data_IF_376154082378
#
_entry.id   IF_376154082378
#
_cell.length_a   1.000
_cell.length_b   1.000
_cell.length_c   1.000
_cell.angle_alpha   90.00
_cell.angle_beta   90.00
_cell.angle_gamma   90.00
#
_symmetry.space_group_name_H-M   'P 1'
#
loop_
_entity.id
_entity.type
_entity.pdbx_description
1 polymer ?
#
# COMPACT_ATOMS: atom_id res chain seq x y z
N UNK A 1 -11.30 17.67 13.71
CA UNK A 1 -10.51 18.30 12.98
C UNK A 1 -10.34 19.74 12.95
N UNK A 2 -9.08 19.54 12.89
CA UNK A 2 -8.60 21.44 12.72
C UNK A 2 -8.93 21.89 11.33
N UNK A 3 -8.57 22.94 11.13
CA UNK A 3 -9.12 23.60 9.45
C UNK A 3 -7.94 23.17 8.53
N UNK A 4 -8.55 22.91 7.37
CA UNK A 4 -7.64 22.33 6.44
C UNK A 4 -6.69 23.56 6.20
N UNK A 5 -5.25 22.65 5.82
CA UNK A 5 -3.82 23.52 5.62
C UNK A 5 -4.14 23.34 4.06
N UNK A 6 -3.64 24.32 3.16
CA UNK A 6 -3.43 23.69 1.52
C UNK A 6 -2.26 24.26 1.63
N UNK A 7 -1.49 22.47 1.28
CA UNK A 7 0.03 22.12 0.83
C UNK A 7 0.53 22.56 -0.76
N UNK A 8 -0.10 22.91 -1.26
CA UNK A 8 -0.02 22.64 -3.08
C UNK A 8 0.84 22.75 -3.57
N UNK A 9 1.06 24.55 -3.33
CA UNK A 9 1.98 25.21 -3.71
C UNK A 9 3.62 24.93 -2.94
N UNK A 10 3.87 23.62 -1.94
CA UNK A 10 4.59 23.84 -1.19
C UNK A 10 5.33 22.55 -1.65
N UNK A 11 4.10 21.46 -2.01
CA UNK A 11 4.76 20.46 -2.12
C UNK A 11 4.54 19.90 -3.58
N UNK A 12 3.49 20.09 -4.18
CA UNK A 12 3.34 20.19 -5.81
C UNK A 12 4.32 20.35 -6.92
N UNK A 13 4.64 19.88 -7.71
CA UNK A 13 5.32 20.27 -8.67
C UNK A 13 4.71 21.20 -9.57
N UNK A 14 4.78 22.18 -9.65
CA UNK A 14 3.52 23.11 -10.66
C UNK A 14 3.40 22.37 -12.49
N UNK A 15 4.47 21.89 -13.21
CA UNK A 15 4.24 21.11 -14.31
C UNK A 15 3.19 19.73 -14.16
N UNK A 16 3.14 19.75 -12.96
CA UNK A 16 2.44 18.27 -12.74
C UNK A 16 0.93 18.47 -13.33
N UNK A 17 0.06 17.12 -13.84
CA UNK A 17 -1.13 17.24 -13.88
C UNK A 17 -1.97 17.50 -12.21
N UNK A 18 -1.65 16.24 -11.68
CA UNK A 18 -2.33 16.12 -10.81
C UNK A 18 -0.99 15.03 -8.76
N UNK A 19 -1.34 15.93 -8.43
CA UNK A 19 -0.60 15.03 -7.39
C UNK A 19 -1.37 15.33 -5.97
N UNK A 20 -1.77 14.31 -5.27
CA UNK A 20 -2.39 13.60 -3.92
C UNK A 20 -1.80 12.66 -3.12
N UNK A 21 -2.85 12.61 -2.14
CA UNK A 21 -2.42 11.44 -1.25
C UNK A 21 -2.64 10.11 -1.65
N UNK A 22 -2.32 8.90 -1.81
CA UNK A 22 -2.91 7.69 -2.38
C UNK A 22 -3.91 7.19 -1.32
N UNK A 23 -5.05 6.88 -1.27
CA UNK A 23 -5.92 6.27 -0.50
C UNK A 23 -5.83 5.58 0.32
N UNK A 24 -6.18 5.09 1.56
CA UNK A 24 -5.89 3.92 2.60
C UNK A 24 -5.47 5.14 3.91
N UNK A 25 -3.77 4.32 4.15
CA UNK A 25 -3.49 5.08 5.22
C UNK A 25 -1.83 5.54 5.14
N UNK A 26 -1.41 6.61 5.30
CA UNK A 26 0.27 6.38 5.89
C UNK A 26 0.68 5.79 7.07
N UNK A 27 1.71 5.76 7.47
CA UNK A 27 2.58 4.97 8.39
C UNK A 27 3.81 5.97 9.67
N UNK A 28 3.60 6.01 10.71
CA UNK A 28 4.98 6.30 11.54
C UNK A 28 6.23 5.56 11.87
N UNK A 29 6.67 5.72 11.23
CA UNK A 29 8.44 4.72 11.07
C UNK A 29 8.84 4.55 12.72
N UNK A 30 9.79 3.72 12.99
CA UNK A 30 10.40 3.12 14.45
C UNK A 30 11.31 4.45 14.46
N UNK A 31 11.55 4.84 13.58
CA UNK A 31 12.31 5.95 13.48
C UNK A 31 11.37 7.32 14.07
N UNK A 32 10.23 7.41 14.28
CA UNK A 32 9.08 8.36 14.34
C UNK A 32 8.88 9.52 13.21
N UNK A 33 9.81 9.00 12.04
CA UNK A 33 9.44 9.61 10.59
C UNK A 33 7.83 9.61 10.06
N UNK A 34 7.31 10.53 9.88
CA UNK A 34 5.86 9.95 8.78
C UNK A 34 6.24 10.18 7.64
N UNK A 35 5.27 9.19 7.22
CA UNK A 35 5.19 8.50 5.63
C UNK A 35 3.78 8.55 5.07
N UNK A 36 3.40 9.33 4.10
CA UNK A 36 2.42 9.08 3.29
C UNK A 36 2.72 8.53 1.87
N UNK A 37 2.15 7.58 1.32
CA UNK A 37 2.57 7.70 0.02
C UNK A 37 1.69 7.94 -0.93
N UNK A 38 1.77 8.91 -2.12
CA UNK A 38 1.66 10.02 -3.23
C UNK A 38 1.37 9.20 -4.50
N UNK A 39 0.69 9.67 -4.80
CA UNK A 39 0.40 10.03 -6.48
C UNK A 39 0.26 10.56 -7.39
N UNK A 40 0.67 10.85 -8.74
CA UNK A 40 0.50 12.27 -9.68
C UNK A 40 0.37 11.38 -10.83
N UNK A 41 0.76 13.08 -11.87
CA UNK A 41 0.92 13.16 -13.02
C UNK A 41 1.32 14.26 -13.76
N UNK A 42 2.81 13.22 -13.98
CA UNK A 42 3.90 14.50 -14.63
C UNK A 42 3.51 15.34 -15.61
N UNK A 43 4.48 15.89 -16.44
CA UNK A 43 3.83 17.16 -17.39
C UNK A 43 3.35 16.54 -18.73
N UNK A 44 3.52 15.34 -18.86
CA UNK A 44 3.17 14.66 -19.95
C UNK A 44 1.76 13.30 -19.98
N UNK A 45 1.39 14.07 -18.36
CA UNK A 45 0.51 13.01 -18.12
C UNK A 45 0.70 11.69 -17.90
N UNK A 46 1.47 11.37 -17.57
CA UNK A 46 2.37 10.01 -17.39
C UNK A 46 1.98 9.85 -15.79
N UNK A 47 0.96 8.79 -15.09
CA UNK A 47 1.12 8.46 -13.70
C UNK A 47 1.85 7.62 -12.92
N UNK A 48 2.31 8.41 -11.84
CA UNK A 48 3.57 7.89 -10.94
C UNK A 48 3.02 7.75 -9.77
N UNK A 49 3.69 6.74 -8.97
CA UNK A 49 3.51 6.89 -7.23
C UNK A 49 4.83 7.23 -6.87
N UNK A 50 4.97 7.55 -5.73
CA UNK A 50 6.04 7.96 -4.61
C UNK A 50 5.63 8.21 -3.14
N UNK A 51 6.43 8.70 -2.36
CA UNK A 51 6.31 8.99 -0.79
C UNK A 51 6.64 10.58 -0.87
N UNK A 52 5.81 11.08 0.47
CA UNK A 52 5.58 12.32 1.24
C UNK A 52 5.66 12.22 2.41
N UNK A 53 6.79 12.53 3.08
CA UNK A 53 7.65 11.90 4.20
C UNK A 53 7.56 13.56 5.04
N UNK A 54 7.35 13.51 6.49
CA UNK A 54 7.82 14.43 7.64
C UNK A 54 8.66 13.86 9.02
N UNK A 55 9.85 14.47 9.97
CA UNK A 55 10.64 14.30 10.18
C UNK A 55 10.47 15.17 11.48
N UNK A 56 9.17 16.18 11.67
CA UNK A 56 9.25 17.09 12.35
C UNK A 56 8.08 17.16 12.66
N UNK A 57 6.99 15.68 13.04
CA UNK A 57 5.75 15.34 13.34
C UNK A 57 4.90 16.44 12.57
N UNK A 58 4.93 16.34 11.28
CA UNK A 58 4.05 16.87 10.21
C UNK A 58 4.23 18.39 9.82
N UNK A 59 5.23 19.43 10.82
CA UNK A 59 5.53 20.63 10.50
C UNK A 59 5.67 21.06 9.15
N UNK A 60 6.56 20.11 8.34
CA UNK A 60 6.91 20.42 7.26
C UNK A 60 7.01 19.10 6.33
N UNK A 61 6.85 19.03 5.05
CA UNK A 61 6.63 17.60 4.21
C UNK A 61 7.95 17.65 3.46
N UNK A 62 8.55 16.81 2.39
CA UNK A 62 9.07 16.45 1.55
C UNK A 62 9.00 15.27 0.65
N UNK A 63 8.97 15.59 -0.87
CA UNK A 63 8.29 14.60 -1.69
C UNK A 63 9.47 14.14 -2.30
N UNK A 64 9.21 13.06 -2.52
CA UNK A 64 10.42 11.87 -2.98
C UNK A 64 10.42 11.82 -4.33
N UNK A 65 11.41 11.32 -4.92
CA UNK A 65 11.39 11.27 -6.53
C UNK A 65 10.30 10.22 -6.62
N UNK A 66 9.81 9.88 -8.00
CA UNK A 66 8.86 8.99 -8.42
C UNK A 66 9.35 7.52 -8.41
N UNK A 67 8.52 6.29 -7.74
CA UNK A 67 9.27 4.78 -7.34
C UNK A 67 9.60 4.11 -9.06
N UNK A 68 7.79 4.35 -9.73
CA UNK A 68 7.54 4.16 -10.81
C UNK A 68 6.91 4.58 -11.47
N UNK A 69 6.69 4.81 -13.01
CA UNK A 69 5.88 5.12 -13.69
C UNK A 69 4.82 4.08 -14.21
N UNK A 70 3.96 4.79 -14.64
CA UNK A 70 2.72 4.27 -14.91
C UNK A 70 1.46 4.00 -13.76
N UNK A 71 1.99 4.12 -12.61
CA UNK A 71 1.62 3.15 -11.15
C UNK A 71 0.77 5.06 -10.69
N UNK A 72 -0.39 4.00 -9.66
CA UNK A 72 -1.46 5.35 -9.31
C UNK A 72 -1.73 5.35 -7.84
N UNK A 73 -2.44 4.28 -7.22
CA UNK A 73 -2.65 4.04 -5.80
C UNK A 73 -1.52 3.21 -5.19
N UNK A 74 -0.92 3.91 -4.25
CA UNK A 74 -0.31 2.76 -3.15
C UNK A 74 -0.68 2.99 -2.11
N UNK A 75 0.27 2.18 -1.41
CA UNK A 75 0.34 1.41 0.11
C UNK A 75 1.67 1.92 0.54
N UNK A 76 2.22 2.07 1.97
CA UNK A 76 3.64 2.05 2.36
C UNK A 76 3.76 1.33 3.37
N UNK A 77 4.91 0.08 4.06
CA UNK A 77 5.31 -0.30 5.33
C UNK A 77 6.82 -0.05 5.61
N UNK A 78 7.33 0.01 6.51
CA UNK A 78 8.56 -0.30 7.11
C UNK A 78 8.97 -1.78 7.02
N UNK A 79 10.32 -2.05 6.61
CA UNK A 79 10.14 -3.48 6.57
C UNK A 79 11.06 -3.81 7.41
N UNK A 80 11.73 -4.87 8.17
CA UNK A 80 12.38 -5.30 8.90
C UNK A 80 13.80 -4.96 9.35
N UNK A 81 14.27 -4.24 8.14
CA UNK A 81 15.70 -4.14 8.21
C UNK A 81 15.80 -2.11 7.84
N UNK A 82 14.31 -1.69 7.87
CA UNK A 82 14.19 -0.15 8.21
C UNK A 82 14.15 0.65 6.80
N UNK A 83 14.34 -0.16 5.82
CA UNK A 83 14.14 0.03 4.41
C UNK A 83 11.82 0.38 4.06
N UNK A 84 11.81 1.28 3.41
CA UNK A 84 10.79 1.64 3.22
C UNK A 84 10.08 0.52 1.69
N UNK A 85 8.93 -0.07 2.21
CA UNK A 85 8.59 -0.33 0.68
C UNK A 85 7.36 0.10 0.59
N UNK A 86 7.09 0.16 -1.11
CA UNK A 86 5.74 0.68 -1.36
C UNK A 86 5.33 -0.10 -2.47
N UNK A 87 4.05 -0.61 -1.96
CA UNK A 87 3.19 -1.64 -3.07
C UNK A 87 2.42 -1.16 -4.06
N UNK A 88 2.48 -0.64 -5.02
CA UNK A 88 1.96 0.13 -5.86
C UNK A 88 0.26 -0.64 -7.26
N UNK A 89 -0.34 0.20 -7.39
CA UNK A 89 -1.65 -0.01 -8.66
C UNK A 89 -0.87 -0.01 -9.88
N UNK A 90 -1.02 -0.75 -10.07
CA UNK A 90 0.03 -0.95 -11.58
C UNK A 90 -0.70 -0.54 -12.70
N UNK A 91 -1.09 0.61 -14.02
CA UNK A 91 -2.05 0.55 -15.11
C UNK A 91 -1.51 -0.55 -16.23
N UNK A 92 -0.23 -1.00 -16.48
CA UNK A 92 -0.24 -2.27 -16.91
C UNK A 92 -0.83 -3.39 -17.00
N UNK A 93 -0.96 -3.83 -15.52
CA UNK A 93 -2.04 -4.77 -15.57
C UNK A 93 -3.35 -4.65 -15.91
N UNK A 94 -3.67 -3.28 -16.80
CA UNK A 94 -5.33 -3.40 -17.58
C UNK A 94 -4.70 -4.40 -18.94
N UNK A 95 -4.13 -5.04 -19.32
CA UNK A 95 -3.75 -5.49 -20.25
C UNK A 95 -3.36 -6.69 -19.92
N UNK A 96 -2.37 -6.72 -19.22
CA UNK A 96 -1.42 -8.16 -18.61
C UNK A 96 -2.50 -8.63 -17.99
N UNK A 97 -2.87 -9.92 -18.12
CA UNK A 97 -3.86 -10.93 -17.37
C UNK A 97 -3.03 -12.58 -17.19
N UNK A 98 -1.55 -12.34 -17.20
CA UNK A 98 -0.73 -13.48 -17.39
C UNK A 98 -0.12 -13.53 -15.78
N UNK A 99 0.88 -14.89 -15.66
CA UNK A 99 1.25 -14.50 -14.24
C UNK A 99 2.46 -13.72 -13.99
N UNK A 100 2.82 -12.44 -15.17
CA UNK A 100 2.95 -11.26 -14.58
C UNK A 100 2.30 -9.80 -14.21
N UNK A 101 1.38 -10.22 -14.07
CA UNK A 101 -0.28 -9.56 -13.34
C UNK A 101 0.38 -9.79 -12.15
N UNK A 102 0.71 -8.34 -11.39
CA UNK A 102 0.56 -8.16 -9.96
C UNK A 102 0.64 -6.68 -9.48
N UNK A 103 1.14 -6.44 -8.23
CA UNK A 103 1.13 -5.02 -7.80
C UNK A 103 2.61 -4.58 -8.11
N UNK A 104 3.11 -3.64 -8.62
CA UNK A 104 3.92 -3.18 -8.60
C UNK A 104 5.19 -2.86 -7.61
N UNK A 105 6.05 -3.51 -6.54
CA UNK A 105 6.92 -3.54 -5.72
C UNK A 105 8.54 -2.51 -5.45
N UNK A 106 8.35 -1.59 -5.17
CA UNK A 106 9.37 -0.90 -5.18
C UNK A 106 10.06 -0.35 -3.69
N UNK A 107 11.49 -0.25 -3.33
CA UNK A 107 11.96 -0.01 -2.04
C UNK A 107 13.34 0.49 -2.00
N UNK A 108 12.51 1.48 -0.76
CA UNK A 108 13.96 2.80 -0.61
C UNK A 108 14.68 2.69 0.78
N UNK A 109 15.97 2.68 0.87
CA UNK A 109 16.33 3.14 2.22
C UNK A 109 16.99 4.74 1.94
N UNK A 110 16.72 5.63 1.44
CA UNK A 110 17.05 6.97 1.42
C UNK A 110 16.19 7.84 1.25
N UNK A 111 14.66 7.33 1.74
CA UNK A 111 13.06 8.25 2.03
C UNK A 111 12.98 8.77 0.15
N UNK A 112 13.51 7.56 -0.54
CA UNK A 112 12.58 7.75 -1.54
C UNK A 112 13.66 8.95 -2.63
N UNK A 113 14.83 8.92 -3.12
CA UNK A 113 16.08 9.56 -3.35
C UNK A 113 16.08 8.82 -4.74
N UNK A 114 16.29 7.09 -4.41
CA UNK A 114 16.88 6.00 -5.14
C UNK A 114 15.59 5.08 -4.89
N UNK A 115 14.99 4.29 -5.85
CA UNK A 115 14.51 3.32 -5.67
C UNK A 115 14.96 2.06 -6.22
N UNK A 116 14.91 0.93 -5.87
CA UNK A 116 15.12 -0.25 -6.47
C UNK A 116 13.99 -1.14 -6.43
N UNK A 117 13.83 -2.18 -7.22
CA UNK A 117 12.55 -3.50 -7.32
C UNK A 117 12.74 -4.06 -6.69
N UNK A 118 11.54 -4.70 -5.87
CA UNK A 118 11.50 -5.88 -4.50
C UNK A 118 11.53 -6.64 -5.76
N UNK A 119 12.25 -8.37 -4.88
CA UNK A 119 12.10 -9.63 -5.57
C UNK A 119 10.44 -10.01 -6.09
N UNK A 120 9.61 -9.72 -5.12
CA UNK A 120 7.78 -9.68 -5.03
C UNK A 120 7.42 -9.23 -6.30
N UNK A 121 8.30 -8.00 -6.40
CA UNK A 121 7.74 -7.19 -8.08
C UNK A 121 6.94 -8.14 -9.25
N UNK A 122 5.56 -7.53 -8.98
CA UNK A 122 4.31 -8.91 -9.87
C UNK A 122 4.76 -9.80 -9.78
N UNK A 123 3.76 -10.68 -10.04
CA UNK A 123 3.39 -12.38 -10.28
C UNK A 123 2.68 -12.56 -8.67
N UNK A 124 3.86 -12.02 -7.34
CA UNK A 124 3.51 -12.27 -6.26
C UNK A 124 2.03 -11.92 -5.58
N UNK A 125 1.19 -10.79 -6.04
CA UNK A 125 0.13 -10.37 -5.51
C UNK A 125 -0.88 -9.69 -6.96
N UNK A 126 -1.52 -10.48 -7.13
CA UNK A 126 -2.56 -9.86 -8.77
C UNK A 126 -3.59 -9.64 -8.22
N UNK A 127 -4.10 -8.59 -9.19
CA UNK A 127 -4.40 -7.51 -8.80
C UNK A 127 -4.94 -7.21 -10.08
N UNK A 128 -6.95 -6.19 -10.30
CA UNK A 128 -7.54 -6.30 -11.14
C UNK A 128 -7.68 -4.24 -11.51
N UNK A 129 -6.01 -3.95 -11.53
CA UNK A 129 -5.50 -2.78 -11.11
C UNK A 129 -6.90 -1.59 -10.53
N UNK A 130 -6.56 -1.88 -8.74
CA UNK A 130 -7.36 -1.40 -7.82
C UNK A 130 -6.61 -1.41 -6.81
N UNK A 131 -6.94 -0.50 -5.83
CA UNK A 131 -6.78 -0.19 -4.31
C UNK A 131 -6.20 -1.59 -3.91
N UNK A 132 -4.97 -1.24 -3.18
CA UNK A 132 -4.62 -2.90 -2.06
C UNK A 132 -4.18 -2.00 -0.69
N UNK A 133 -4.94 -2.40 0.34
CA UNK A 133 -4.24 -2.02 1.70
C UNK A 133 -2.81 -2.79 1.73
N UNK A 134 -1.37 -2.63 2.34
CA UNK A 134 -0.35 -3.06 3.27
C UNK A 134 -0.23 -2.52 4.38
N UNK A 135 -0.16 -2.93 5.49
CA UNK A 135 0.65 -2.80 6.61
C UNK A 135 1.58 -3.70 7.08
N UNK A 136 2.39 -3.17 7.68
CA UNK A 136 3.78 -4.01 8.96
C UNK A 136 2.98 -4.23 10.12
N UNK A 137 3.42 -5.18 10.98
CA UNK A 137 3.30 -4.93 12.52
C UNK A 137 4.41 -5.96 12.60
N UNK A 138 4.82 -5.37 14.45
CA UNK A 138 6.03 -6.44 15.42
C UNK A 138 4.91 -7.32 16.31
N UNK A 139 5.88 -8.82 15.69
CA UNK A 139 4.93 -9.35 16.74
C UNK A 139 5.30 -9.63 17.87
N UNK A 140 4.78 -10.34 18.99
CA UNK A 140 5.54 -10.61 20.64
C UNK A 140 6.67 -11.35 20.23
N UNK A 141 7.21 -12.04 19.18
CA UNK A 141 8.66 -12.33 19.44
C UNK A 141 9.29 -11.66 18.39
N UNK A 142 9.23 -10.15 18.34
CA UNK A 142 10.23 -9.16 17.19
C UNK A 142 9.96 -9.92 16.53
N UNK A 143 9.36 -10.49 15.68
CA UNK A 143 9.31 -11.24 13.87
C UNK A 143 8.30 -9.47 13.30
N UNK A 144 8.61 -8.98 11.86
CA UNK A 144 7.57 -8.71 11.55
C UNK A 144 6.88 -9.13 10.90
N UNK A 145 5.73 -8.85 10.52
CA UNK A 145 4.73 -9.52 9.75
C UNK A 145 4.27 -8.05 8.68
N UNK A 146 3.91 -8.82 7.89
CA UNK A 146 3.38 -7.93 6.62
C UNK A 146 1.58 -8.63 6.26
N UNK A 147 0.86 -7.50 6.12
CA UNK A 147 -0.38 -8.03 6.04
C UNK A 147 -0.93 -6.89 4.46
N UNK A 148 -1.61 -7.72 3.69
CA UNK A 148 -1.84 -7.10 2.40
C UNK A 148 -3.82 -7.36 2.16
N UNK A 149 -4.32 -6.20 1.56
CA UNK A 149 -5.47 -6.67 1.28
C UNK A 149 -5.75 -6.32 0.46
N UNK A 150 -6.73 -7.45 -0.93
CA UNK A 150 -6.87 -6.44 -2.41
C UNK A 150 -8.30 -7.78 -2.83
N UNK A 151 -8.72 -7.21 -4.07
CA UNK A 151 -9.47 -8.02 -4.65
C UNK A 151 -8.51 -9.44 -5.45
N UNK A 152 -8.28 -10.54 -5.01
CA UNK A 152 -7.39 -11.36 -5.18
C UNK A 152 -7.95 -11.67 -6.68
N UNK A 153 -7.73 -11.67 -7.99
CA UNK A 153 -7.69 -11.82 -8.72
C UNK A 153 -7.49 -10.71 -10.09
N UNK A 154 -6.91 -11.49 -11.18
CA UNK A 154 -6.19 -10.37 -12.51
C UNK A 154 -7.51 -9.85 -12.84
N UNK A 155 -8.56 -9.66 -13.24
CA UNK A 155 -9.36 -9.10 -13.81
C UNK A 155 -10.33 -8.15 -13.67
N UNK A 156 -10.95 -8.79 -12.27
CA UNK A 156 -12.37 -8.46 -11.81
C UNK A 156 -12.03 -7.62 -10.57
N UNK A 157 -12.86 -7.21 -9.76
CA UNK A 157 -13.22 -6.84 -8.21
C UNK A 157 -13.95 -7.41 -7.38
N UNK A 158 -13.05 -8.46 -7.11
CA UNK A 158 -13.69 -9.87 -6.60
C UNK A 158 -12.51 -10.55 -5.75
N UNK A 159 -13.34 -11.67 -4.97
CA UNK A 159 -11.95 -11.97 -3.93
C UNK A 159 -11.64 -11.41 -3.20
N UNK A 160 -12.13 -10.78 -2.18
CA UNK A 160 -11.43 -9.77 -1.67
C UNK A 160 -10.51 -10.60 0.01
N UNK A 161 -9.51 -10.42 -0.15
CA UNK A 161 -8.51 -11.68 0.38
C UNK A 161 -7.40 -10.57 0.94
N UNK A 162 -7.03 -11.04 2.85
CA UNK A 162 -6.43 -10.78 3.53
C UNK A 162 -5.11 -11.83 3.16
N UNK A 163 -3.55 -11.23 2.95
CA UNK A 163 -2.64 -12.11 2.60
C UNK A 163 -1.38 -11.88 3.51
N UNK A 164 -0.64 -13.14 4.31
CA UNK A 164 0.55 -12.78 5.35
C UNK A 164 1.54 -13.13 4.60
N UNK A 165 2.60 -12.11 5.30
CA UNK A 165 4.18 -12.44 4.35
C UNK A 165 4.61 -12.34 5.94
N UNK A 166 5.56 -13.15 6.43
CA UNK A 166 6.71 -13.49 7.19
C UNK A 166 8.17 -13.34 6.74
N UNK A 167 8.22 -12.70 5.63
CA UNK A 167 10.01 -12.40 5.18
C UNK A 167 9.82 -11.44 3.76
N UNK A 168 9.50 -9.83 4.78
CA UNK A 168 8.98 -9.07 4.12
C UNK A 168 8.58 -9.03 2.44
N UNK A 169 7.66 -9.51 2.60
CA UNK A 169 6.70 -9.77 1.57
C UNK A 169 7.37 -10.60 0.56
N UNK A 170 8.63 -10.98 0.60
CA UNK A 170 9.30 -12.14 -0.53
C UNK A 170 8.20 -13.67 -0.76
N UNK A 171 7.43 -13.87 0.13
CA UNK A 171 6.57 -14.99 0.16
C UNK A 171 5.05 -14.41 0.80
N UNK A 172 3.84 -15.33 0.32
CA UNK A 172 2.49 -14.84 0.43
C UNK A 172 1.82 -15.92 0.72
N UNK A 173 2.57 -16.87 2.05
CA UNK A 173 2.18 -18.42 1.90
C UNK A 173 0.50 -18.45 2.87
N UNK A 174 -0.27 -17.47 3.35
CA UNK A 174 -1.11 -17.46 4.13
C UNK A 174 -2.50 -16.90 3.23
N UNK A 175 -3.65 -16.96 3.54
CA UNK A 175 -4.42 -16.03 2.48
C UNK A 175 -6.06 -16.43 3.40
N UNK A 176 -6.56 -15.45 3.55
CA UNK A 176 -8.32 -15.99 3.84
C UNK A 176 -8.67 -14.81 3.22
N UNK A 177 -10.09 -15.29 2.84
CA UNK A 177 -11.00 -14.93 1.93
C UNK A 177 -11.90 -14.49 2.65
N UNK A 178 -12.46 -13.18 2.15
CA UNK A 178 -13.76 -12.47 2.52
C UNK A 178 -14.83 -12.32 2.07
N UNK A 179 -14.97 -12.12 1.22
CA UNK A 179 -15.66 -11.73 0.06
C UNK A 179 -15.79 -12.61 -1.41
N UNK A 180 -16.02 -13.13 -1.93
CA UNK A 180 -16.56 -14.16 -2.89
C UNK A 180 -16.14 -13.64 -4.24
N UNK A 181 -17.69 -12.66 -3.98
CA UNK A 181 -18.63 -11.78 -5.19
C UNK A 181 -18.07 -10.68 -5.29
N UNK A 182 -17.40 -9.92 -4.26
CA UNK A 182 -17.32 -8.35 -3.81
C UNK A 182 -16.02 -8.27 -3.21
N UNK A 183 -15.43 -6.97 -3.56
CA UNK A 183 -13.90 -6.46 -2.93
C UNK A 183 -13.36 -5.17 -3.94
N UNK A 184 -13.24 -4.72 -3.44
CA UNK A 184 -12.33 -3.56 -4.31
C UNK A 184 -11.51 -2.79 -3.23
N UNK A 185 -11.78 -1.32 -2.62
CA UNK A 185 -11.02 -0.66 -1.93
C UNK A 185 -11.15 -0.90 -0.07
N UNK A 186 -10.18 -1.45 -0.18
CA UNK A 186 -10.09 -1.77 1.35
C UNK A 186 -8.68 -0.75 2.34
N UNK A 187 -8.67 -1.51 3.59
CA UNK A 187 -7.93 -0.62 4.59
C UNK A 187 -7.23 -1.57 5.73
N UNK A 188 -6.61 -1.99 5.77
CA UNK A 188 -6.37 -2.98 7.59
C UNK A 188 -5.95 -1.95 8.22
N UNK A 189 -5.87 -2.52 9.43
CA UNK A 189 -5.11 -2.28 10.86
C UNK A 189 -5.03 -3.18 11.82
N UNK A 190 -3.89 -2.95 12.78
CA UNK A 190 -4.41 -3.46 14.12
C UNK A 190 -5.10 -3.08 14.64
N UNK A 191 -6.02 -3.85 15.43
CA UNK A 191 -7.30 -3.59 16.58
C UNK A 191 -6.32 -3.41 17.51
N UNK A 192 -5.62 -4.71 18.39
CA UNK A 192 -4.50 -4.78 19.11
C UNK A 192 -4.12 -5.76 18.98
N UNK A 193 -2.83 -6.57 19.75
CA UNK A 193 -1.41 -6.99 19.52
C UNK A 193 -1.90 -8.16 18.81
N UNK A 194 -3.63 -8.74 18.96
CA UNK A 194 -3.89 -10.15 18.02
C UNK A 194 -5.00 -10.09 17.01
N UNK A 195 -5.39 -8.75 17.04
CA UNK A 195 -6.37 -8.91 16.22
C UNK A 195 -6.12 -7.87 14.99
N UNK A 196 -6.27 -8.64 13.77
CA UNK A 196 -6.29 -7.42 12.47
C UNK A 196 -7.60 -7.23 12.13
N UNK A 197 -8.32 -5.59 11.83
CA UNK A 197 -9.24 -5.22 11.31
C UNK A 197 -8.93 -4.88 10.06
N UNK A 198 -10.10 -4.89 9.11
CA UNK A 198 -10.31 -4.66 7.16
C UNK A 198 -11.56 -4.07 7.43
N UNK A 199 -11.48 -2.49 6.94
CA UNK A 199 -12.84 -1.53 6.43
C UNK A 199 -12.46 -1.96 5.07
N UNK A 200 -13.61 -2.36 3.92
CA UNK A 200 -13.64 -2.27 2.93
C UNK A 200 -15.03 -2.34 2.33
N UNK A 201 -15.06 -2.12 0.79
CA UNK A 201 -15.91 -1.90 -0.32
C UNK A 201 -16.46 -3.51 -0.72
N UNK A 202 -17.46 -3.48 -0.34
CA UNK A 202 -18.02 -5.39 -0.37
C UNK A 202 -19.53 -5.50 -1.26
N UNK A 203 -19.43 -6.37 -1.33
CA UNK A 203 -21.06 -7.60 -2.17
C UNK A 203 -21.83 -7.14 -1.52
N UNK A 204 -21.92 -7.22 -0.44
CA UNK A 204 -22.95 -6.86 0.90
C UNK A 204 -23.57 -5.18 1.20
N UNK A 205 -22.56 -4.10 1.46
CA UNK A 205 -22.32 -3.10 1.59
C UNK A 205 -21.38 -2.42 1.34
N UNK A 206 -21.79 -0.37 1.17
CA UNK A 206 -20.49 -0.02 0.17
C UNK A 206 -19.78 0.35 1.64
N UNK A 207 -19.79 -0.56 3.09
CA UNK A 207 -18.44 -0.38 3.56
C UNK A 207 -18.78 -1.32 4.85
N UNK A 208 -17.99 -2.56 5.06
CA UNK A 208 -17.86 -3.66 5.69
C UNK A 208 -16.43 -3.55 6.67
N UNK A 209 -17.11 -3.46 7.80
CA UNK A 209 -15.86 -3.88 8.72
C UNK A 209 -15.58 -5.16 9.26
N UNK A 210 -14.68 -5.73 8.98
CA UNK A 210 -14.33 -7.33 9.53
C UNK A 210 -13.72 -7.40 10.42
N UNK A 211 -13.49 -8.55 11.31
CA UNK A 211 -12.21 -9.14 12.25
C UNK A 211 -11.80 -10.19 11.88
N UNK A 212 -10.01 -10.38 11.85
CA UNK A 212 -9.65 -11.47 11.74
C UNK A 212 -8.25 -11.99 13.30
N UNK A 213 -8.82 -13.19 13.84
CA UNK A 213 -7.96 -13.21 14.45
C UNK A 213 -5.94 -13.93 14.69
N UNK A 214 -4.95 -12.96 14.77
CA UNK A 214 -3.62 -13.76 13.86
C UNK A 214 -3.69 -15.19 13.77
N UNK A 215 -4.13 -15.92 14.90
CA UNK A 215 -4.03 -17.30 15.18
C UNK A 215 -4.79 -18.05 13.75
N UNK A 216 -5.71 -17.21 13.05
CA UNK A 216 -6.21 -17.82 11.87
C UNK A 216 -5.60 -17.80 10.55
N UNK A 217 -4.29 -16.92 11.19
CA UNK A 217 -2.99 -17.21 9.94
C UNK A 217 -1.87 -18.25 10.12
N UNK A 218 -2.28 -18.87 11.57
CA UNK A 218 -1.38 -19.79 12.31
C UNK A 218 0.16 -18.91 12.71
N UNK A 219 -0.39 -17.72 13.62
CA UNK A 219 0.83 -17.20 14.19
C UNK A 219 0.58 -17.70 15.99
#
# INVERSE_FOLDING_TARGET
>A
WTQPENWTSQLKNPEWFLFAPAPGNGITCSSGLLVIPTQGRDAAGTPFSNLTWSNNHGKTWTVSSPARSNTTESAVVELSDGSLMLNSRDNRNRQDKSETNGRAVSITSDLGTHWTVHSSDHGSLPEPVCMGSLISHRLSNDRTVLFFSNPHHKSQRKNMTVQMSLDDGTTWAKQILLDEEGGAYSSLVMIDDNTLGILYESSRADLVFQTMQLKEFGL
#
